data_IF_465033528645
#
_entry.id   IF_465033528645
#
_cell.length_a   1.000
_cell.length_b   1.000
_cell.length_c   1.000
_cell.angle_alpha   90.00
_cell.angle_beta   90.00
_cell.angle_gamma   90.00
#
_symmetry.space_group_name_H-M   'P 1'
#
loop_
_entity.id
_entity.type
_entity.pdbx_description
1 polymer ?
#
# COMPACT_ATOMS: atom_id res chain seq x y z
N UNK A 1 4.56 0.93 -10.23
CA UNK A 1 5.56 1.84 -11.38
C UNK A 1 7.04 0.72 -12.11
N UNK A 2 7.92 0.16 -10.90
CA UNK A 2 8.83 0.10 -11.34
C UNK A 2 8.51 -1.48 -12.35
N UNK A 3 7.40 -2.24 -12.48
CA UNK A 3 7.38 -3.15 -13.15
C UNK A 3 6.59 -2.40 -14.68
N UNK A 4 5.88 -1.43 -14.48
CA UNK A 4 5.49 -1.03 -15.90
C UNK A 4 6.75 -0.41 -16.53
N UNK A 5 7.49 0.40 -15.98
CA UNK A 5 8.96 0.74 -16.58
C UNK A 5 9.84 -0.31 -17.46
N UNK A 6 10.19 -1.38 -16.36
CA UNK A 6 10.51 -2.87 -16.93
C UNK A 6 9.77 -3.47 -18.25
N UNK A 7 8.43 -3.16 -18.39
CA UNK A 7 7.83 -3.37 -19.44
C UNK A 7 7.80 -2.97 -20.74
N UNK A 8 8.55 -2.04 -20.32
CA UNK A 8 9.04 -0.40 -21.58
C UNK A 8 10.45 -0.75 -21.70
N UNK A 9 10.95 -1.83 -22.25
CA UNK A 9 12.47 -2.09 -22.14
C UNK A 9 13.46 -1.15 -21.10
N UNK A 10 13.02 -0.20 -20.22
CA UNK A 10 13.86 0.37 -19.87
C UNK A 10 14.88 -0.48 -18.38
N UNK A 11 15.74 0.42 -18.03
CA UNK A 11 16.81 -0.38 -17.69
C UNK A 11 16.10 0.75 -16.25
N UNK A 12 15.83 -0.50 -15.06
CA UNK A 12 15.31 0.95 -13.99
C UNK A 12 15.98 0.33 -12.36
N UNK A 13 16.35 1.10 -11.71
CA UNK A 13 17.35 1.40 -10.76
C UNK A 13 16.50 1.63 -9.58
N UNK A 14 16.74 1.02 -8.47
CA UNK A 14 16.17 1.26 -7.04
C UNK A 14 16.62 2.06 -6.27
N UNK A 15 16.56 2.81 -5.48
CA UNK A 15 17.15 3.20 -4.23
C UNK A 15 16.27 2.15 -2.96
N UNK A 16 16.98 1.46 -2.27
CA UNK A 16 16.28 0.85 -1.50
C UNK A 16 16.79 1.09 0.02
N UNK A 17 17.98 2.92 0.01
CA UNK A 17 18.61 2.86 1.17
C UNK A 17 17.41 3.83 2.22
N UNK A 18 16.19 3.80 1.73
CA UNK A 18 15.37 4.47 3.04
C UNK A 18 15.35 2.94 4.03
N UNK A 19 15.20 1.76 3.43
CA UNK A 19 15.35 0.60 4.84
C UNK A 19 16.72 0.24 5.10
N UNK A 20 17.13 1.01 4.66
CA UNK A 20 18.64 0.61 5.74
C UNK A 20 18.42 0.24 7.26
N UNK A 21 19.38 -0.27 7.98
CA UNK A 21 19.36 -0.15 9.59
C UNK A 21 19.16 1.17 10.58
N UNK A 22 19.54 2.44 9.22
CA UNK A 22 19.93 3.88 9.92
C UNK A 22 18.23 4.18 9.82
N UNK A 23 17.06 3.81 9.35
CA UNK A 23 15.62 4.25 9.24
C UNK A 23 14.77 3.18 10.14
N UNK A 24 15.22 3.43 11.28
CA UNK A 24 14.61 2.80 12.75
C UNK A 24 12.94 3.64 12.82
N UNK A 25 12.35 2.55 12.63
CA UNK A 25 10.91 3.29 12.98
C UNK A 25 10.81 3.48 14.57
N UNK A 26 10.77 4.00 15.31
CA UNK A 26 10.57 4.77 16.42
C UNK A 26 9.19 4.36 17.21
N UNK A 27 8.06 4.19 16.14
CA UNK A 27 6.60 3.99 16.70
C UNK A 27 6.59 2.55 17.35
N UNK A 28 7.16 1.84 16.71
CA UNK A 28 7.07 0.06 16.38
C UNK A 28 8.97 -0.23 17.06
N UNK A 29 9.64 0.50 17.36
CA UNK A 29 10.86 -0.01 17.62
C UNK A 29 11.51 -0.87 16.81
N UNK A 30 11.43 -0.73 15.59
CA UNK A 30 11.82 -1.70 14.88
C UNK A 30 12.63 -0.98 13.25
N UNK A 31 12.98 -1.44 12.57
CA UNK A 31 13.52 -1.14 11.66
C UNK A 31 12.39 -1.88 10.20
N UNK A 32 12.20 -0.87 9.67
CA UNK A 32 11.39 -1.04 8.29
C UNK A 32 12.13 -2.10 7.17
N UNK A 33 11.61 -3.20 7.08
CA UNK A 33 12.05 -4.40 6.16
C UNK A 33 11.73 -4.24 5.00
N UNK A 34 12.60 -4.17 3.85
CA UNK A 34 12.07 -4.09 2.51
C UNK A 34 11.53 -5.54 1.81
N UNK A 35 10.58 -5.91 1.59
CA UNK A 35 9.82 -6.61 1.84
C UNK A 35 10.32 -7.37 0.01
N UNK A 36 10.42 -6.66 -0.75
CA UNK A 36 10.64 -7.02 -2.16
C UNK A 36 12.00 -6.51 -2.52
N UNK A 37 12.94 -7.39 -1.96
CA UNK A 37 14.28 -7.27 -2.64
C UNK A 37 14.54 -7.00 -4.11
N UNK A 38 14.94 -5.74 -4.84
CA UNK A 38 15.84 -5.50 -5.80
C UNK A 38 15.93 -6.54 -6.94
N UNK A 39 16.59 -7.18 -6.77
CA UNK A 39 17.55 -8.49 -7.24
C UNK A 39 16.17 -9.35 -7.37
N UNK A 40 15.23 -9.84 -7.12
CA UNK A 40 14.07 -10.89 -7.38
C UNK A 40 13.48 -9.51 -8.54
N UNK A 41 13.63 -8.96 -8.98
CA UNK A 41 12.98 -8.18 -9.98
C UNK A 41 13.77 -7.79 -11.17
N UNK A 42 15.15 -8.41 -11.02
CA UNK A 42 15.94 -7.42 -12.23
C UNK A 42 15.97 -6.16 -12.21
N UNK A 43 15.99 -5.43 -11.37
CA UNK A 43 16.41 -4.37 -11.03
C UNK A 43 17.28 -4.36 -10.28
N UNK A 44 18.23 -3.13 -10.63
CA UNK A 44 19.30 -2.54 -9.93
C UNK A 44 19.84 -1.95 -8.92
N UNK A 45 20.81 -2.28 -8.25
CA UNK A 45 20.56 -0.86 -6.88
C UNK A 45 20.97 0.21 -7.43
N UNK A 46 20.88 1.35 -6.99
CA UNK A 46 21.55 2.72 -6.86
C UNK A 46 23.16 2.73 -6.12
N UNK A 47 24.45 2.78 -7.11
CA UNK A 47 25.23 3.20 -6.12
C UNK A 47 25.21 4.34 -5.82
N UNK A 48 26.01 4.87 -4.94
CA UNK A 48 26.64 5.99 -4.07
C UNK A 48 27.12 6.87 -4.98
N UNK A 49 28.06 6.66 -6.23
CA UNK A 49 28.32 7.64 -6.46
C UNK A 49 26.88 8.35 -7.81
N UNK A 50 26.23 7.02 -8.34
CA UNK A 50 25.36 7.52 -8.75
C UNK A 50 23.54 8.28 -8.22
N UNK A 51 23.74 7.82 -6.78
CA UNK A 51 22.99 9.05 -5.73
C UNK A 51 23.53 10.32 -5.94
N UNK A 52 24.85 10.80 -6.07
CA UNK A 52 25.83 11.63 -6.08
C UNK A 52 25.50 12.78 -7.74
N UNK A 53 25.29 11.99 -8.26
CA UNK A 53 24.83 12.35 -9.87
C UNK A 53 23.14 12.71 -9.98
N UNK A 54 22.20 12.27 -9.30
CA UNK A 54 21.10 12.06 -9.04
C UNK A 54 20.90 13.66 -8.59
N UNK A 55 21.73 14.02 -7.73
CA UNK A 55 21.23 15.17 -6.68
C UNK A 55 22.05 16.23 -7.39
N UNK A 56 22.85 16.02 -8.41
CA UNK A 56 23.26 17.17 -8.94
C UNK A 56 22.54 17.64 -10.32
N UNK A 57 21.73 16.30 -10.80
CA UNK A 57 20.95 16.49 -11.77
C UNK A 57 19.46 16.94 -11.28
N UNK A 58 19.07 16.89 -10.24
CA UNK A 58 17.99 17.94 -9.52
C UNK A 58 18.40 18.91 -9.24
N UNK A 59 19.64 19.43 -9.04
CA UNK A 59 19.92 20.80 -9.13
C UNK A 59 20.08 21.32 -10.39
N UNK A 60 20.36 21.03 -11.49
CA UNK A 60 20.51 21.26 -12.68
C UNK A 60 19.28 21.50 -13.13
N UNK A 61 18.31 20.64 -13.19
CA UNK A 61 17.09 20.93 -13.29
C UNK A 61 16.11 21.98 -12.95
N UNK A 62 16.37 22.46 -11.99
CA UNK A 62 16.20 23.81 -11.04
C UNK A 62 16.14 24.41 -12.35
N UNK A 63 17.12 24.86 -13.02
CA UNK A 63 17.64 25.86 -13.49
C UNK A 63 17.21 25.92 -15.03
N UNK A 64 16.10 25.12 -15.44
CA UNK A 64 14.96 25.11 -16.95
C UNK A 64 16.24 24.86 -18.22
N UNK A 65 17.13 24.55 -17.89
CA UNK A 65 18.20 24.37 -19.36
C UNK A 65 17.27 23.47 -20.27
N UNK A 66 16.74 24.13 -21.46
CA UNK A 66 16.19 23.25 -22.70
C UNK A 66 16.86 22.14 -23.31
N UNK A 67 17.93 21.39 -23.21
CA UNK A 67 18.66 20.58 -23.56
C UNK A 67 18.91 19.08 -22.63
N UNK A 68 18.30 19.60 -21.27
CA UNK A 68 18.67 18.34 -20.23
C UNK A 68 17.52 17.51 -20.53
N UNK A 69 17.82 16.27 -20.90
CA UNK A 69 16.83 15.28 -21.24
C UNK A 69 16.57 14.62 -20.11
N UNK A 70 16.62 15.18 -18.98
CA UNK A 70 16.11 14.25 -17.47
C UNK A 70 14.86 14.71 -17.18
N UNK A 71 13.92 14.34 -16.39
CA UNK A 71 12.94 14.21 -15.48
C UNK A 71 12.89 13.77 -14.32
N UNK A 72 12.51 14.44 -13.44
CA UNK A 72 12.37 14.44 -11.76
C UNK A 72 10.98 14.80 -11.87
N UNK A 73 10.19 13.62 -11.29
CA UNK A 73 8.50 13.08 -10.90
C UNK A 73 8.96 12.92 -9.21
N UNK A 74 7.96 13.88 -8.73
CA UNK A 74 7.71 13.90 -7.25
C UNK A 74 6.10 13.95 -7.32
N UNK A 75 5.34 12.81 -6.14
CA UNK A 75 4.61 12.58 -5.88
C UNK A 75 3.37 11.56 -5.82
N UNK A 76 2.15 10.97 -5.48
CA UNK A 76 1.48 10.02 -4.86
C UNK A 76 1.12 9.56 -6.81
N UNK A 77 0.59 10.18 -7.11
CA UNK A 77 0.13 9.50 -8.75
C UNK A 77 0.44 10.64 -9.71
N UNK A 78 0.69 9.67 -10.92
CA UNK A 78 0.61 10.59 -12.08
C UNK A 78 0.42 9.44 -13.33
N UNK A 79 -0.31 9.81 -13.74
CA UNK A 79 -1.44 9.20 -15.22
C UNK A 79 -0.33 9.38 -16.17
N UNK A 80 -0.31 10.84 -16.49
CA UNK A 80 0.95 10.90 -17.85
C UNK A 80 1.81 11.64 -17.70
N UNK A 81 2.62 10.88 -17.67
CA UNK A 81 4.12 10.66 -17.73
C UNK A 81 5.33 10.88 -18.77
N UNK A 82 5.28 12.12 -19.26
CA UNK A 82 6.21 12.62 -20.55
C UNK A 82 7.70 12.52 -19.75
N UNK A 83 7.95 11.19 -20.24
CA UNK A 83 9.18 10.48 -19.50
C UNK A 83 10.21 11.10 -20.77
N UNK A 84 11.18 11.46 -20.05
CA UNK A 84 12.62 11.52 -21.10
C UNK A 84 13.83 10.74 -20.98
N UNK A 85 14.98 11.06 -21.39
CA UNK A 85 15.93 9.99 -21.72
C UNK A 85 16.22 9.40 -20.03
N UNK A 86 16.60 9.94 -19.25
CA UNK A 86 16.95 9.86 -17.93
C UNK A 86 15.86 10.15 -17.05
N UNK A 87 14.99 9.39 -15.96
CA UNK A 87 14.13 9.39 -15.19
C UNK A 87 13.96 9.38 -14.22
N UNK A 88 13.86 10.11 -12.67
CA UNK A 88 13.82 10.06 -11.60
C UNK A 88 12.54 10.16 -10.80
N UNK A 89 12.29 8.94 -10.35
CA UNK A 89 10.63 8.97 -9.66
C UNK A 89 10.96 9.47 -7.72
N UNK A 90 10.58 9.72 -7.04
CA UNK A 90 9.99 10.12 -5.47
C UNK A 90 8.91 10.28 -5.11
N UNK A 91 8.59 8.71 -4.67
CA UNK A 91 6.90 9.16 -4.18
C UNK A 91 6.47 7.62 -4.02
N UNK A 92 5.05 7.72 -3.52
CA UNK A 92 4.56 6.19 -3.41
C UNK A 92 3.61 5.70 -4.47
N UNK A 93 3.72 6.43 -5.69
CA UNK A 93 2.99 6.12 -6.85
C UNK A 93 1.69 4.99 -6.86
N UNK A 94 0.97 5.88 -5.96
CA UNK A 94 -0.51 5.33 -5.55
C UNK A 94 -1.26 5.62 -6.81
N UNK A 95 -1.68 4.79 -8.14
CA UNK A 95 -1.73 4.88 -9.17
C UNK A 95 -2.79 3.48 -9.12
N UNK A 96 -4.20 3.79 -9.55
CA UNK A 96 -5.15 2.48 -9.71
C UNK A 96 -4.66 2.00 -11.25
N UNK A 97 -4.33 2.71 -12.21
CA UNK A 97 -3.69 2.06 -13.47
C UNK A 97 -2.30 1.28 -13.61
N UNK A 98 -1.30 1.75 -12.34
CA UNK A 98 -0.65 1.16 -12.28
C UNK A 98 -0.70 0.11 -11.54
N UNK A 99 -1.58 -0.24 -10.42
CA UNK A 99 -1.97 -1.11 -9.84
C UNK A 99 -2.73 -2.01 -10.71
N UNK A 100 -3.27 -1.94 -11.61
CA UNK A 100 -4.36 -2.92 -12.77
C UNK A 100 -2.62 -3.73 -13.29
N UNK A 101 -1.99 -2.23 -13.68
CA UNK A 101 -1.05 -3.12 -14.86
C UNK A 101 -0.06 -3.47 -13.96
N UNK A 102 0.10 -3.79 -12.98
CA UNK A 102 0.98 -5.09 -12.24
C UNK A 102 0.28 -5.84 -11.39
N UNK A 103 -0.99 -6.26 -11.46
CA UNK A 103 -1.67 -7.01 -10.78
C UNK A 103 -0.96 -8.67 -11.17
N UNK A 104 -0.91 -9.07 -12.23
CA UNK A 104 -0.74 -10.24 -12.21
C UNK A 104 1.29 -10.84 -12.30
N UNK A 105 2.01 -9.62 -11.88
CA UNK A 105 2.86 -9.81 -11.24
C UNK A 105 3.14 -9.88 -9.67
N UNK A 106 2.48 -8.84 -9.30
CA UNK A 106 2.04 -8.94 -7.83
C UNK A 106 0.97 -10.36 -7.29
N UNK A 107 0.58 -10.43 -7.48
CA UNK A 107 0.02 -12.15 -7.88
C UNK A 107 1.05 -12.95 -7.99
N UNK A 108 1.89 -13.53 -9.13
CA UNK A 108 3.22 -14.12 -9.15
C UNK A 108 3.82 -14.18 -8.20
N UNK A 109 4.57 -13.00 -7.85
CA UNK A 109 5.20 -12.85 -7.06
C UNK A 109 4.97 -12.92 -5.48
N UNK A 110 3.64 -12.76 -4.92
CA UNK A 110 3.42 -12.98 -3.69
C UNK A 110 2.50 -14.45 -3.47
N UNK A 111 2.31 -14.98 -4.81
CA UNK A 111 2.25 -16.50 -4.46
C UNK A 111 3.10 -17.41 -4.22
N UNK A 112 4.33 -17.31 -4.50
CA UNK A 112 5.63 -17.68 -3.95
C UNK A 112 5.71 -18.07 -2.41
N UNK A 113 4.86 -17.18 -1.46
CA UNK A 113 4.56 -17.33 -0.13
C UNK A 113 3.49 -18.57 0.10
N UNK A 114 3.58 -19.74 0.41
CA UNK A 114 2.65 -20.70 0.42
C UNK A 114 1.13 -19.93 1.09
N UNK A 115 1.49 -20.09 2.12
CA UNK A 115 0.37 -19.04 2.99
C UNK A 115 -0.54 -18.02 1.85
N UNK A 116 0.02 -17.15 1.78
CA UNK A 116 -0.41 -16.22 0.56
C UNK A 116 -1.53 -16.54 -0.41
N UNK A 117 -0.72 -17.95 -0.72
CA UNK A 117 -1.15 -18.42 -2.44
C UNK A 117 -2.39 -19.35 -1.79
N UNK A 118 -2.22 -19.93 -1.24
CA UNK A 118 -3.55 -20.71 -0.35
C UNK A 118 -4.29 -20.24 0.08
N UNK A 119 -4.24 -18.40 0.81
CA UNK A 119 -5.18 -17.56 1.05
C UNK A 119 -5.84 -16.80 0.30
N UNK A 120 -5.28 -16.89 -0.49
CA UNK A 120 -5.59 -15.94 -2.21
C UNK A 120 -6.89 -17.02 -3.06
N UNK A 121 -6.61 -18.56 -2.81
CA UNK A 121 -7.53 -19.33 -3.15
C UNK A 121 -8.71 -19.63 -2.27
N UNK A 122 -8.81 -19.14 -0.88
CA UNK A 122 -9.91 -19.36 -0.21
C UNK A 122 -10.83 -18.20 -0.12
N UNK A 123 -11.97 -19.46 0.05
CA UNK A 123 -13.71 -18.50 -0.50
C UNK A 123 -14.45 -19.15 0.91
N UNK A 124 -13.86 -19.13 1.98
CA UNK A 124 -14.83 -19.66 3.04
C UNK A 124 -15.13 -18.21 3.66
N UNK A 125 -16.85 -18.38 3.80
CA UNK A 125 -17.97 -17.60 4.34
C UNK A 125 -17.77 -16.78 5.18
N UNK A 126 -16.76 -17.87 6.31
CA UNK A 126 -16.59 -17.52 7.70
C UNK A 126 -15.62 -16.30 7.79
N UNK A 127 -14.96 -16.25 6.65
CA UNK A 127 -13.88 -14.99 6.28
C UNK A 127 -14.69 -14.01 5.40
N UNK A 128 -15.94 -13.03 5.88
CA UNK A 128 -16.63 -11.78 5.07
C UNK A 128 -16.09 -10.90 5.13
N UNK A 129 -15.86 -9.79 5.85
CA UNK A 129 -15.03 -8.47 5.59
C UNK A 129 -14.18 -8.21 6.65
N UNK A 130 -13.12 -7.79 6.08
CA UNK A 130 -12.05 -6.92 6.18
C UNK A 130 -12.55 -5.57 6.68
N UNK A 131 -12.38 -5.02 8.03
CA UNK A 131 -12.07 -3.60 8.25
C UNK A 131 -10.88 -3.13 8.91
N UNK A 132 -9.92 -2.43 8.01
CA UNK A 132 -8.68 -2.34 8.25
C UNK A 132 -8.43 -0.89 8.76
N UNK A 133 -8.10 -0.30 10.41
CA UNK A 133 -7.72 0.91 10.58
C UNK A 133 -6.31 1.38 10.68
N UNK A 134 -6.27 2.10 10.05
CA UNK A 134 -4.53 2.60 10.13
C UNK A 134 -4.92 3.91 10.90
N UNK A 135 -4.11 4.00 12.05
CA UNK A 135 -4.02 5.35 13.11
C UNK A 135 -2.68 5.79 13.40
N UNK A 136 -1.47 5.14 14.43
CA UNK A 136 -0.68 5.41 14.40
C UNK A 136 0.00 7.10 13.97
N UNK A 137 0.80 6.55 13.30
CA UNK A 137 1.75 7.61 12.17
C UNK A 137 0.70 8.65 10.99
N UNK A 138 -0.36 8.02 11.30
CA UNK A 138 -1.54 8.95 10.64
C UNK A 138 -2.44 9.97 11.81
N UNK A 139 -2.39 9.84 12.58
CA UNK A 139 -2.94 10.69 13.52
C UNK A 139 -2.12 11.90 13.73
N UNK A 140 -0.72 11.69 14.20
CA UNK A 140 0.77 12.46 14.12
C UNK A 140 0.72 13.26 13.02
N UNK A 141 0.00 12.25 11.28
CA UNK A 141 -0.59 13.51 10.29
C UNK A 141 -1.37 14.02 10.14
N UNK A 142 -2.47 14.31 10.71
CA UNK A 142 -3.43 14.78 10.60
C UNK A 142 -4.51 13.74 9.26
N UNK A 143 -4.13 12.81 8.74
CA UNK A 143 -4.33 11.65 7.95
C UNK A 143 -5.45 10.48 8.38
N UNK A 144 -5.68 10.62 9.64
CA UNK A 144 -6.36 9.45 10.24
C UNK A 144 -7.86 9.72 9.64
N UNK A 145 -8.58 8.19 9.16
CA UNK A 145 -10.13 8.13 9.06
C UNK A 145 -10.75 8.86 10.05
N UNK A 146 -12.36 9.52 9.81
CA UNK A 146 -13.32 9.68 11.29
C UNK A 146 -13.86 8.55 11.33
N UNK A 147 -14.27 8.64 12.47
CA UNK A 147 -15.16 7.51 13.32
C UNK A 147 -16.80 7.14 11.94
N UNK A 148 -17.17 8.75 11.69
CA UNK A 148 -18.58 8.78 10.69
C UNK A 148 -17.88 7.68 9.33
N UNK A 149 -16.83 7.76 8.42
CA UNK A 149 -16.02 7.01 7.55
C UNK A 149 -16.41 5.81 7.73
N UNK A 150 -15.71 5.01 8.67
CA UNK A 150 -16.31 3.51 9.51
C UNK A 150 -17.74 3.37 9.61
N UNK A 151 -18.28 4.09 10.10
CA UNK A 151 -19.81 4.44 10.76
C UNK A 151 -20.86 3.66 9.34
N UNK A 152 -20.28 4.71 8.19
CA UNK A 152 -21.12 4.53 6.96
C UNK A 152 -20.27 2.99 6.17
N UNK A 153 -19.57 2.98 6.21
CA UNK A 153 -18.71 1.82 5.62
C UNK A 153 -19.35 0.62 5.86
N UNK A 154 -19.41 0.58 7.18
CA UNK A 154 -20.38 -0.57 8.20
C UNK A 154 -21.42 -0.89 7.58
N UNK A 155 -22.78 0.33 7.34
CA UNK A 155 -23.77 0.30 7.30
C UNK A 155 -23.67 -0.01 5.83
N UNK A 156 -22.74 0.17 4.85
CA UNK A 156 -23.04 0.40 3.46
C UNK A 156 -23.13 -1.52 3.07
N UNK A 157 -21.84 -2.17 3.62
CA UNK A 157 -21.69 -3.31 3.88
C UNK A 157 -22.74 -4.13 4.46
N UNK A 158 -23.29 -3.90 5.69
CA UNK A 158 -24.46 -4.71 6.20
C UNK A 158 -25.78 -4.83 5.34
N UNK A 159 -26.22 -3.65 4.27
CA UNK A 159 -27.26 -3.65 3.63
C UNK A 159 -26.78 -4.35 2.35
N UNK A 160 -25.21 -4.76 2.02
CA UNK A 160 -25.03 -5.53 0.47
C UNK A 160 -24.42 -6.26 0.55
N UNK A 161 -24.54 -6.83 2.39
CA UNK A 161 -24.19 -8.75 2.27
C UNK A 161 -24.95 -9.03 3.10
N UNK A 162 -25.26 -10.55 2.52
CA UNK A 162 -26.18 -10.84 3.47
C UNK A 162 -24.94 -11.97 4.71
N UNK A 163 -25.67 -11.82 5.73
CA UNK A 163 -25.29 -12.60 7.33
C UNK A 163 -23.80 -11.75 7.32
N UNK A 164 -24.05 -10.57 6.87
CA UNK A 164 -23.06 -9.32 7.20
C UNK A 164 -22.47 -9.85 8.48
N UNK A 165 -20.86 -9.49 8.33
CA UNK A 165 -19.81 -9.87 9.57
C UNK A 165 -18.38 -9.43 9.58
N UNK A 166 -17.69 -8.47 10.42
CA UNK A 166 -16.85 -8.33 9.99
C UNK A 166 -15.43 -8.58 11.01
N UNK A 167 -14.23 -8.71 10.66
CA UNK A 167 -13.14 -8.71 11.32
C UNK A 167 -11.96 -7.57 11.39
N UNK A 168 -11.56 -6.77 12.32
CA UNK A 168 -10.61 -5.55 12.17
C UNK A 168 -9.20 -5.85 12.46
N UNK A 169 -8.39 -5.73 11.66
CA UNK A 169 -6.76 -4.92 11.21
C UNK A 169 -6.80 -3.73 11.68
N UNK A 170 -6.01 -3.47 12.71
CA UNK A 170 -5.59 -2.08 13.01
C UNK A 170 -3.81 -2.19 13.98
N UNK A 171 -3.17 -0.71 13.62
CA UNK A 171 -1.69 -0.59 14.33
C UNK A 171 -2.60 0.10 15.87
N UNK A 172 -3.55 0.32 16.08
CA UNK A 172 -4.29 0.88 17.83
C UNK A 172 -5.19 0.00 17.72
N UNK A 173 -4.76 -0.78 18.71
CA UNK A 173 -5.90 -2.05 19.17
C UNK A 173 -6.81 -1.26 20.12
N UNK A 174 -6.29 -0.75 21.19
CA UNK A 174 -6.76 -0.04 22.37
C UNK A 174 -7.51 1.29 21.81
N UNK A 175 -7.55 1.88 21.07
CA UNK A 175 -8.07 2.95 20.47
C UNK A 175 -9.83 2.24 19.87
N UNK A 176 -9.68 1.41 19.17
CA UNK A 176 -10.78 0.36 18.22
C UNK A 176 -11.33 -0.02 19.83
N UNK A 177 -11.14 -0.58 20.67
CA UNK A 177 -11.29 -1.50 21.63
C UNK A 177 -12.14 -0.33 22.71
N UNK A 178 -11.93 1.13 22.69
CA UNK A 178 -12.71 2.17 23.16
C UNK A 178 -14.10 2.44 22.04
N UNK A 179 -14.01 2.19 21.34
CA UNK A 179 -15.44 2.99 19.92
C UNK A 179 -16.34 1.72 20.10
N UNK A 180 -17.54 2.45 20.66
CA UNK A 180 -18.79 1.07 20.78
C UNK A 180 -18.74 0.94 19.38
N UNK A 181 -18.45 1.68 18.18
CA UNK A 181 -19.04 1.19 16.94
C UNK A 181 -18.60 -0.03 16.71
N UNK A 182 -17.46 -0.63 17.47
CA UNK A 182 -16.87 -1.61 16.87
C UNK A 182 -16.82 -2.71 17.79
N UNK A 183 -17.88 -2.93 18.79
CA UNK A 183 -18.10 -3.71 19.67
C UNK A 183 -18.90 -4.84 18.63
N UNK A 184 -19.41 -5.10 17.60
CA UNK A 184 -20.24 -6.05 16.72
C UNK A 184 -19.15 -6.49 15.99
N UNK A 185 -17.54 -6.41 15.95
CA UNK A 185 -16.78 -7.24 15.05
C UNK A 185 -16.24 -8.50 15.93
N UNK A 186 -16.07 -9.34 15.36
CA UNK A 186 -15.86 -10.95 15.75
C UNK A 186 -14.73 -10.69 16.00
N UNK A 187 -13.87 -10.05 15.58
CA UNK A 187 -12.18 -10.28 16.07
C UNK A 187 -11.69 -8.90 16.08
N UNK A 188 -10.60 -8.45 17.14
CA UNK A 188 -9.67 -7.35 16.49
C UNK A 188 -8.10 -7.72 16.59
N UNK A 189 -7.28 -7.95 15.71
CA UNK A 189 -6.31 -8.27 15.22
C UNK A 189 -4.91 -6.82 15.33
N UNK A 190 -5.07 -6.59 16.51
CA UNK A 190 -3.55 -6.00 16.84
C UNK A 190 -2.64 -5.81 16.12
N UNK A 191 -0.92 -5.35 15.88
CA UNK A 191 0.23 -6.20 15.63
C UNK A 191 1.01 -7.33 16.10
N UNK A 192 -0.16 -7.21 17.66
CA UNK A 192 0.79 -8.28 17.70
C UNK A 192 0.41 -9.57 17.88
N UNK A 193 -0.86 -9.62 16.95
CA UNK A 193 -1.60 -10.58 16.74
C UNK A 193 -0.64 -11.47 15.98
N UNK A 194 -0.20 -11.46 14.66
CA UNK A 194 0.58 -12.52 13.60
C UNK A 194 2.44 -11.93 14.23
N UNK A 195 2.94 -11.73 15.35
CA UNK A 195 4.10 -11.78 15.46
C UNK A 195 5.14 -10.90 15.25
N UNK A 196 4.24 -9.62 15.03
CA UNK A 196 4.49 -8.26 13.78
C UNK A 196 4.96 -8.65 12.88
N UNK A 197 4.76 -9.70 12.48
CA UNK A 197 4.99 -10.12 10.60
C UNK A 197 4.12 -9.63 9.92
N UNK A 198 4.40 -8.50 8.65
CA UNK A 198 3.95 -8.19 7.99
C UNK A 198 3.21 -9.22 7.25
N UNK A 199 4.13 -9.99 6.61
CA UNK A 199 3.32 -11.08 5.24
C UNK A 199 2.59 -12.20 6.32
N UNK A 200 2.46 -12.27 7.35
CA UNK A 200 1.83 -13.29 8.44
C UNK A 200 0.44 -12.72 7.94
N UNK A 201 0.32 -11.18 8.59
CA UNK A 201 -0.91 -9.95 8.35
C UNK A 201 -1.56 -10.02 7.04
N UNK A 202 -0.71 -9.86 6.46
CA UNK A 202 -1.08 -9.45 4.75
C UNK A 202 -1.68 -11.21 4.67
N UNK A 203 -0.88 -12.09 4.87
CA UNK A 203 -1.64 -13.74 4.43
C UNK A 203 -2.92 -13.71 5.16
N UNK A 204 -3.37 -13.05 6.14
CA UNK A 204 -4.30 -13.19 7.11
C UNK A 204 -5.81 -12.33 6.12
N UNK A 205 -4.83 -11.19 5.79
CA UNK A 205 -6.29 -10.43 5.09
C UNK A 205 -6.52 -10.73 3.93
N UNK A 206 -5.92 -11.46 3.27
CA UNK A 206 -6.29 -12.26 1.83
C UNK A 206 -7.23 -13.16 1.90
N UNK A 207 -7.13 -13.49 2.97
CA UNK A 207 -8.41 -14.63 3.46
C UNK A 207 -9.81 -14.38 3.04
N UNK A 208 -10.11 -12.97 3.37
CA UNK A 208 -11.73 -12.55 3.44
C UNK A 208 -12.15 -12.04 1.97
N UNK A 209 -13.44 -11.78 1.69
CA UNK A 209 -13.81 -11.80 0.71
C UNK A 209 -13.98 -10.46 0.18
N UNK A 210 -14.54 -9.60 1.38
CA UNK A 210 -14.83 -7.80 1.26
C UNK A 210 -13.79 -7.18 2.15
N UNK A 211 -13.76 -5.95 1.89
CA UNK A 211 -13.06 -4.76 2.60
C UNK A 211 -13.47 -3.71 3.04
N UNK A 212 -13.71 -3.09 4.33
CA UNK A 212 -13.06 -1.64 3.98
C UNK A 212 -11.97 -1.24 4.14
N UNK A 213 -11.52 -0.42 3.15
CA UNK A 213 -10.21 0.02 3.11
C UNK A 213 -9.16 1.34 3.95
N UNK A 214 -8.83 1.69 4.82
CA UNK A 214 -8.77 2.89 5.34
C UNK A 214 -7.89 3.16 4.17
N UNK A 215 -6.82 4.37 4.57
CA UNK A 215 -6.27 5.44 3.65
C UNK A 215 -4.45 4.72 3.58
N UNK A 216 -4.47 3.05 3.47
CA UNK A 216 -3.28 2.44 3.71
C UNK A 216 -3.38 1.54 2.41
N UNK A 217 -1.96 1.59 1.69
CA UNK A 217 -1.37 0.51 0.52
C UNK A 217 -1.31 -0.62 0.77
N UNK A 218 -1.02 -0.85 2.20
CA UNK A 218 -1.23 -2.46 2.46
C UNK A 218 -2.54 -3.18 2.67
N UNK A 219 -4.06 -2.72 3.45
CA UNK A 219 -4.72 -3.14 2.73
C UNK A 219 -5.35 -2.84 1.61
N UNK A 220 -5.34 -1.85 0.76
CA UNK A 220 -5.50 -1.84 -0.25
C UNK A 220 -5.12 -2.81 -1.47
N UNK A 221 -3.83 -3.16 -1.32
CA UNK A 221 -3.36 -4.19 -1.89
C UNK A 221 -3.56 -5.43 -1.58
N UNK A 222 -3.72 -6.22 -0.78
CA UNK A 222 -4.57 -6.81 0.18
C UNK A 222 -6.31 -7.65 -1.27
N UNK A 223 -7.06 -5.89 -0.46
CA UNK A 223 -8.46 -6.13 -1.15
C UNK A 223 -8.04 -6.25 -2.91
N UNK A 224 -7.64 -5.07 -4.03
CA UNK A 224 -7.12 -5.51 -5.09
C UNK A 224 -6.37 -7.00 -5.28
N UNK A 225 -5.99 -7.60 -4.72
CA UNK A 225 -5.56 -8.91 -5.23
C UNK A 225 -6.37 -9.93 -4.77
N UNK A 226 -7.35 -9.50 -3.98
CA UNK A 226 -8.91 -10.76 -3.73
C UNK A 226 -9.76 -10.47 -4.67
N UNK A 227 -9.78 -8.95 -5.15
CA UNK A 227 -10.63 -8.66 -5.74
C UNK A 227 -11.21 -9.98 -6.91
N UNK A 228 -12.81 -10.11 -6.59
CA UNK A 228 -13.12 -11.04 -7.98
C UNK A 228 -14.93 -9.96 -7.86
N UNK A 229 -16.15 -10.50 -9.31
CA UNK A 229 -16.77 -10.09 -9.81
C UNK A 229 -18.03 -10.11 -8.24
N UNK A 230 -17.74 -10.91 -7.70
CA UNK A 230 -18.81 -10.34 -5.63
C UNK A 230 -18.17 -9.61 -5.06
N UNK A 231 -17.07 -9.30 -4.70
CA UNK A 231 -16.65 -8.65 -3.80
C UNK A 231 -17.03 -7.33 -3.91
N UNK A 232 -16.88 -6.81 -2.25
CA UNK A 232 -17.44 -5.32 -2.05
C UNK A 232 -16.07 -4.71 -1.55
N UNK A 233 -15.45 -4.09 -1.90
CA UNK A 233 -14.77 -2.89 -1.13
C UNK A 233 -15.26 -1.31 -1.71
N UNK A 234 -15.01 -0.97 -0.12
CA UNK A 234 -15.02 0.26 0.74
C UNK A 234 -13.49 1.10 0.20
N UNK A 235 -13.51 1.97 -0.44
CA UNK A 235 -12.36 2.55 -0.26
C UNK A 235 -12.18 4.37 0.32
N UNK A 236 -11.83 4.91 0.93
CA UNK A 236 -11.63 5.62 1.55
C UNK A 236 -11.72 7.06 0.37
N UNK A 237 -12.82 8.25 0.24
CA UNK A 237 -12.15 9.15 -0.95
C UNK A 237 -12.76 10.52 0.02
N UNK A 238 -11.57 11.53 -0.12
CA UNK A 238 -10.03 11.43 -0.66
C UNK A 238 -9.91 10.70 0.05
N UNK A 239 -8.15 10.21 -0.58
CA UNK A 239 -7.78 8.92 -0.04
C UNK A 239 -6.77 9.53 1.24
N UNK A 240 -6.54 10.66 1.05
CA UNK A 240 -5.63 11.61 2.15
C UNK A 240 -6.48 13.04 2.27
N UNK A 241 -6.79 13.41 3.25
CA UNK A 241 -7.32 14.93 3.48
C UNK A 241 -5.91 16.13 3.02
N UNK A 242 -4.90 15.79 3.76
CA UNK A 242 -4.13 16.92 3.25
C UNK A 242 -3.15 17.01 2.18
N UNK A 243 -2.87 15.19 2.00
CA UNK A 243 -2.30 15.51 0.20
C UNK A 243 -2.93 15.57 -0.79
N UNK A 244 -2.80 16.03 -1.74
CA UNK A 244 -3.28 16.27 -2.89
C UNK A 244 -3.05 14.34 -3.17
N UNK A 245 -3.88 13.98 -3.98
CA UNK A 245 -4.20 12.52 -4.41
C UNK A 245 -5.36 12.34 -5.14
N UNK A 246 -4.82 12.22 -6.60
CA UNK A 246 -6.25 11.72 -7.01
C UNK A 246 -7.52 10.75 -7.16
N UNK A 247 -7.40 9.84 -5.80
CA UNK A 247 -8.24 9.00 -5.33
C UNK A 247 -8.11 7.12 -6.31
N UNK A 248 -8.40 6.38 -5.55
CA UNK A 248 -8.50 5.75 -6.33
C UNK A 248 -9.81 5.29 -7.06
#
# INVERSE_FOLDING_TARGET
>A
LANYLLKKETTVYIDSSFYDKTNFDKSNNTYRNLIFKPNNFKLKETSKAFKILLKLLRKINKLNIKHLSYGFYKGYSHTDLNLKEFNEFDGYWQNKELLQYSKDFLYEYLSKFEDIKKNLMTREDKYNTVLHIRRRDYVEMDEDLSIDFYKESLNIMNKNIDNFSYDIFTDDEEWVKNQKLFNTAKNIFGENSFDNNPLTTFSNMVKYNNFIVGNSTFSLLAAFLKENTTSKIIVANPWFRNINHPGF
#
